data_IF_808098927027
#
_entry.id   IF_808098927027
#
_cell.length_a   1.000
_cell.length_b   1.000
_cell.length_c   1.000
_cell.angle_alpha   90.00
_cell.angle_beta   90.00
_cell.angle_gamma   90.00
#
_symmetry.space_group_name_H-M   'P 1'
#
loop_
_entity.id
_entity.type
_entity.pdbx_description
1 polymer ?
#
# COMPACT_ATOMS: atom_id res chain seq x y z
N UNK A 1 9.43 38.31 -14.83
CA UNK A 1 9.60 37.88 -16.21
C UNK A 1 8.72 36.94 -16.25
N UNK A 2 7.85 36.63 -17.62
CA UNK A 2 7.25 35.58 -17.80
C UNK A 2 8.11 34.35 -18.12
N UNK A 3 8.11 33.53 -17.19
CA UNK A 3 8.39 32.46 -17.25
C UNK A 3 8.46 31.49 -18.47
N UNK A 4 7.06 31.21 -19.12
CA UNK A 4 6.92 30.75 -20.50
C UNK A 4 8.32 31.69 -21.47
N UNK A 5 7.90 32.84 -21.68
CA UNK A 5 8.81 33.59 -22.42
C UNK A 5 9.82 33.09 -22.62
N UNK A 6 10.50 33.11 -21.42
CA UNK A 6 11.75 32.05 -20.64
C UNK A 6 12.74 30.93 -21.73
N UNK A 7 11.28 29.83 -21.43
CA UNK A 7 11.19 28.56 -21.90
C UNK A 7 11.00 28.17 -23.38
N UNK A 8 10.01 29.60 -23.89
CA UNK A 8 10.20 29.39 -25.61
C UNK A 8 11.62 29.94 -26.29
N UNK A 9 12.38 30.81 -26.07
CA UNK A 9 13.54 31.50 -26.24
C UNK A 9 14.77 30.02 -26.24
N UNK A 10 14.65 29.93 -25.21
CA UNK A 10 15.73 28.46 -24.83
C UNK A 10 15.52 27.38 -26.08
N UNK A 11 14.06 27.10 -26.46
CA UNK A 11 13.04 25.99 -26.81
C UNK A 11 13.76 26.33 -28.45
N UNK A 12 13.73 27.69 -29.12
CA UNK A 12 13.89 28.25 -30.07
C UNK A 12 15.35 28.52 -30.55
N UNK A 13 16.38 28.67 -29.63
CA UNK A 13 18.00 28.04 -29.33
C UNK A 13 18.55 27.28 -29.41
N UNK A 14 17.88 26.13 -28.89
CA UNK A 14 18.59 24.39 -28.73
C UNK A 14 18.49 23.79 -29.51
N UNK A 15 17.94 24.08 -30.85
CA UNK A 15 17.91 23.45 -32.22
C UNK A 15 17.16 22.20 -32.35
N UNK A 16 17.15 21.29 -33.28
CA UNK A 16 16.21 20.02 -33.62
C UNK A 16 16.24 18.97 -32.80
N UNK A 17 17.30 18.91 -31.76
CA UNK A 17 17.24 17.92 -31.22
C UNK A 17 16.55 18.40 -29.61
N UNK A 18 15.89 19.78 -29.30
CA UNK A 18 15.47 19.82 -28.56
C UNK A 18 13.58 19.09 -28.49
N UNK A 19 13.19 19.11 -30.02
CA UNK A 19 12.05 18.49 -29.96
C UNK A 19 11.58 16.67 -29.58
N UNK A 20 13.41 16.20 -29.99
CA UNK A 20 13.42 15.04 -29.86
C UNK A 20 13.23 14.33 -28.54
N UNK A 21 13.70 15.11 -27.05
CA UNK A 21 14.00 15.38 -25.79
C UNK A 21 12.52 15.88 -25.23
N UNK A 22 12.04 16.47 -25.66
CA UNK A 22 10.44 16.79 -25.31
C UNK A 22 8.97 15.79 -25.66
N UNK A 23 9.46 15.25 -26.93
CA UNK A 23 8.80 13.88 -27.29
C UNK A 23 8.94 12.80 -26.47
N UNK A 24 10.23 12.38 -25.84
CA UNK A 24 10.66 11.32 -24.84
C UNK A 24 10.29 11.75 -23.86
N UNK A 25 10.26 13.02 -23.26
CA UNK A 25 9.55 13.59 -22.31
C UNK A 25 8.13 13.59 -21.77
N UNK A 26 7.20 13.75 -22.86
CA UNK A 26 5.93 13.34 -23.36
C UNK A 26 5.80 12.03 -23.01
N UNK A 27 6.12 10.81 -23.84
CA UNK A 27 6.24 9.37 -23.51
C UNK A 27 6.65 9.05 -22.23
N UNK A 28 7.47 9.73 -21.11
CA UNK A 28 7.68 8.98 -19.96
C UNK A 28 6.55 9.90 -19.14
N UNK A 29 6.41 10.72 -19.64
CA UNK A 29 5.08 11.59 -18.53
C UNK A 29 3.99 10.68 -18.50
N UNK A 30 3.09 10.13 -19.79
CA UNK A 30 2.22 9.91 -19.99
C UNK A 30 2.40 8.39 -19.49
N UNK A 31 3.56 7.45 -19.68
CA UNK A 31 3.60 6.39 -18.98
C UNK A 31 3.42 6.24 -17.16
N UNK A 32 3.77 6.93 -17.07
CA UNK A 32 4.39 8.21 -15.67
C UNK A 32 2.61 8.22 -14.59
N UNK A 33 1.68 8.94 -15.56
CA UNK A 33 0.66 9.27 -15.03
C UNK A 33 -0.26 7.73 -15.49
N UNK A 34 -0.06 7.23 -16.78
CA UNK A 34 -0.87 6.02 -16.50
C UNK A 34 -0.30 5.08 -15.05
N UNK A 35 0.72 4.63 -14.87
CA UNK A 35 1.25 3.96 -13.43
C UNK A 35 0.69 4.76 -11.80
N UNK A 36 0.60 6.05 -12.13
CA UNK A 36 0.13 6.58 -10.71
C UNK A 36 -1.62 6.41 -10.93
N UNK A 37 -2.31 6.11 -12.21
CA UNK A 37 -3.36 6.63 -12.05
C UNK A 37 -4.09 4.61 -11.81
N UNK A 38 -3.35 3.85 -12.38
CA UNK A 38 -3.44 2.54 -12.15
C UNK A 38 -2.97 2.20 -10.14
N UNK A 39 -1.77 2.91 -9.66
CA UNK A 39 -1.37 2.50 -8.43
C UNK A 39 -2.49 3.23 -7.36
N UNK A 40 -2.86 4.49 -7.67
CA UNK A 40 -3.54 5.29 -6.63
C UNK A 40 -5.44 5.25 -6.85
N UNK A 41 -5.63 4.62 -8.24
CA UNK A 41 -6.95 3.83 -7.87
C UNK A 41 -7.08 2.31 -7.52
N UNK A 42 -6.04 1.58 -7.48
CA UNK A 42 -5.90 0.45 -6.56
C UNK A 42 -5.72 0.70 -4.78
N UNK A 43 -4.90 1.35 -4.28
CA UNK A 43 -4.80 1.85 -3.16
C UNK A 43 -5.33 2.51 -2.32
N UNK A 44 -6.32 3.53 -2.82
CA UNK A 44 -6.89 4.50 -2.12
C UNK A 44 -8.58 3.90 -2.03
N UNK A 45 -8.84 3.21 -2.90
CA UNK A 45 -10.50 2.70 -2.26
C UNK A 45 -10.57 1.45 -1.39
N UNK A 46 -9.35 0.69 -1.45
CA UNK A 46 -9.62 -0.71 -0.51
C UNK A 46 -8.96 -0.16 0.55
N UNK A 47 -7.64 0.23 0.68
CA UNK A 47 -6.99 0.36 1.95
C UNK A 47 -7.79 1.04 2.84
N UNK A 48 -8.57 1.96 2.53
CA UNK A 48 -9.40 2.89 3.94
C UNK A 48 -10.45 2.53 4.55
N UNK A 49 -11.18 1.79 3.41
CA UNK A 49 -12.28 0.98 4.36
C UNK A 49 -11.54 -0.71 4.79
N UNK A 50 -10.54 -1.72 4.21
CA UNK A 50 -9.90 -2.27 5.55
C UNK A 50 -9.51 -1.93 6.56
N UNK A 51 -9.04 -0.90 6.60
CA UNK A 51 -8.44 -0.29 8.15
C UNK A 51 -9.57 -0.18 8.23
N UNK A 52 -10.75 0.40 8.79
CA UNK A 52 -11.80 0.56 9.36
C UNK A 52 -12.44 -0.52 9.97
N UNK A 53 -12.55 -1.54 8.81
CA UNK A 53 -13.19 -2.77 9.36
C UNK A 53 -11.78 -3.43 10.37
N UNK A 54 -11.16 -3.65 10.11
CA UNK A 54 -10.11 -4.25 10.92
C UNK A 54 -9.76 -3.38 12.15
N UNK A 55 -9.97 -1.89 12.42
CA UNK A 55 -9.65 -1.65 13.84
C UNK A 55 -10.61 -1.76 14.37
N UNK A 56 -11.87 -1.72 13.76
CA UNK A 56 -13.57 -2.17 14.73
C UNK A 56 -14.01 -3.38 15.14
N UNK A 57 -13.18 -4.08 14.22
CA UNK A 57 -13.31 -5.98 14.53
C UNK A 57 -12.73 -6.08 15.74
N UNK A 58 -10.84 -5.68 15.55
CA UNK A 58 -10.15 -5.51 16.75
C UNK A 58 -10.50 -4.71 17.83
N UNK A 59 -11.02 -3.96 18.05
CA UNK A 59 -11.49 -2.92 19.23
C UNK A 59 -12.41 -3.48 19.82
N UNK A 60 -13.50 -4.15 19.11
CA UNK A 60 -14.41 -5.26 19.12
C UNK A 60 -14.45 -6.93 20.73
N UNK A 61 -12.70 -6.86 20.30
CA UNK A 61 -12.32 -8.11 20.83
C UNK A 61 -12.52 -9.32 20.06
N UNK A 62 -13.23 -9.27 18.88
CA UNK A 62 -13.43 -10.06 17.82
C UNK A 62 -12.00 -10.22 16.54
N UNK A 63 -10.75 -10.86 17.47
CA UNK A 63 -9.55 -11.17 16.28
C UNK A 63 -9.91 -12.04 15.21
N UNK A 64 -10.71 -12.59 15.86
CA UNK A 64 -10.98 -14.07 14.34
C UNK A 64 -11.60 -13.85 13.18
N UNK A 65 -12.53 -12.79 13.68
CA UNK A 65 -13.24 -11.50 12.76
C UNK A 65 -12.88 -11.37 11.47
N UNK A 66 -11.55 -10.27 12.42
CA UNK A 66 -10.96 -9.95 11.77
C UNK A 66 -9.94 -10.25 10.81
N UNK A 67 -9.24 -11.42 11.23
CA UNK A 67 -8.51 -12.22 10.20
C UNK A 67 -9.25 -12.46 8.88
N UNK A 68 -10.35 -12.92 9.08
CA UNK A 68 -11.45 -13.41 7.98
C UNK A 68 -11.74 -12.61 7.00
N UNK A 69 -11.52 -10.93 7.39
CA UNK A 69 -11.82 -9.91 6.72
C UNK A 69 -9.89 -9.52 5.88
N UNK A 70 -9.19 -9.92 6.29
CA UNK A 70 -7.76 -10.06 5.87
C UNK A 70 -7.42 -10.52 5.11
N UNK A 71 -8.27 -11.49 5.07
CA UNK A 71 -8.32 -12.66 4.25
C UNK A 71 -8.55 -12.92 2.95
N UNK A 72 -9.85 -12.45 3.12
CA UNK A 72 -10.50 -11.85 1.73
C UNK A 72 -10.18 -10.72 0.92
N UNK A 73 -9.15 -9.75 1.47
CA UNK A 73 -8.90 -8.87 0.41
C UNK A 73 -7.29 -9.04 0.10
N UNK A 74 -6.94 -9.20 -1.30
CA UNK A 74 -5.55 -8.93 -1.65
C UNK A 74 -4.74 -7.95 -1.50
N UNK A 75 -4.82 -7.01 -0.73
CA UNK A 75 -3.51 -6.53 -0.29
C UNK A 75 -2.54 -6.29 0.36
N UNK A 76 -1.12 -5.70 0.14
CA UNK A 76 -0.36 -5.80 1.13
C UNK A 76 0.04 -5.87 2.26
N UNK A 77 -1.03 -4.68 2.92
CA UNK A 77 -1.90 -4.02 3.71
C UNK A 77 -2.33 -5.22 4.42
N UNK A 78 -3.00 -6.13 3.81
CA UNK A 78 -4.15 -7.39 4.65
C UNK A 78 -3.08 -8.38 5.18
N UNK A 79 -2.25 -8.59 3.96
CA UNK A 79 -1.34 -9.57 4.32
C UNK A 79 -0.41 -8.97 5.48
N UNK A 80 -0.05 -8.14 6.02
CA UNK A 80 0.78 -7.78 7.17
C UNK A 80 -0.42 -8.20 8.38
N UNK A 81 -1.57 -7.13 7.88
CA UNK A 81 -2.09 -7.27 9.08
C UNK A 81 -2.65 -8.76 9.82
N UNK A 82 -2.92 -9.75 8.45
CA UNK A 82 -3.50 -11.14 8.88
C UNK A 82 -2.08 -11.99 9.95
N UNK A 83 -0.57 -11.59 9.42
CA UNK A 83 0.32 -12.15 9.62
C UNK A 83 0.72 -11.34 11.34
N UNK A 84 0.21 -10.40 11.62
CA UNK A 84 -0.07 -9.89 13.06
C UNK A 84 -0.66 -10.34 13.48
N UNK A 85 -2.24 -10.81 12.98
CA UNK A 85 -4.04 -11.20 13.87
C UNK A 85 -3.09 -12.61 13.92
N UNK A 86 -2.44 -13.58 13.14
CA UNK A 86 -2.77 -14.95 13.25
C UNK A 86 -0.91 -15.18 13.72
N UNK A 87 -0.17 -14.31 14.07
CA UNK A 87 0.65 -14.44 15.38
C UNK A 87 0.45 -15.09 15.88
N UNK A 88 1.27 -16.41 16.55
CA UNK A 88 1.09 -16.60 18.01
C UNK A 88 0.82 -15.76 19.40
N UNK A 89 -0.16 -15.61 19.80
CA UNK A 89 -0.02 -14.54 21.07
C UNK A 89 1.08 -15.38 22.32
N UNK A 90 2.24 -15.17 22.18
CA UNK A 90 2.94 -15.49 22.94
C UNK A 90 2.81 -15.86 24.24
N UNK A 91 1.81 -15.27 25.25
CA UNK A 91 1.33 -15.73 26.32
C UNK A 91 0.41 -16.69 26.51
N UNK A 92 -0.72 -16.91 25.56
CA UNK A 92 -1.30 -18.02 25.52
C UNK A 92 -1.00 -19.01 25.48
N UNK A 93 0.11 -19.80 24.38
CA UNK A 93 1.14 -20.58 23.86
C UNK A 93 1.97 -20.91 25.38
N UNK A 94 2.20 -19.76 26.14
CA UNK A 94 3.41 -20.28 27.39
C UNK A 94 2.52 -20.47 27.69
N UNK A 95 0.97 -20.25 28.64
CA UNK A 95 0.31 -20.86 29.28
C UNK A 95 -0.41 -22.17 29.37
N UNK A 96 -0.77 -22.66 27.64
CA UNK A 96 -1.18 -23.96 27.41
C UNK A 96 0.08 -24.91 27.54
N UNK A 97 1.35 -24.13 27.35
CA UNK A 97 2.60 -25.08 27.52
C UNK A 97 3.05 -25.47 29.19
N UNK A 98 2.83 -24.21 30.19
CA UNK A 98 2.84 -24.54 31.37
C UNK A 98 1.64 -25.56 31.83
N UNK A 99 0.53 -25.34 31.28
CA UNK A 99 -0.48 -26.16 32.16
C UNK A 99 -0.38 -27.87 31.61
N UNK A 100 0.05 -27.66 30.47
CA UNK A 100 0.31 -29.10 29.82
C UNK A 100 1.60 -30.04 30.61
N UNK A 101 3.00 -29.34 31.10
CA UNK A 101 3.83 -29.74 31.71
C UNK A 101 3.29 -30.62 33.39
N UNK A 102 2.27 -29.26 33.47
CA UNK A 102 1.50 -29.54 35.36
C UNK A 102 1.19 -30.84 35.13
N UNK A 103 0.10 -30.98 34.38
CA UNK A 103 -0.52 -32.59 34.06
C UNK A 103 0.27 -33.68 34.11
N UNK A 104 1.53 -33.89 33.93
CA UNK A 104 2.42 -35.04 33.48
C UNK A 104 3.36 -35.32 34.89
N UNK A 105 3.59 -33.86 35.79
CA UNK A 105 3.96 -34.11 37.09
C UNK A 105 3.51 -34.99 38.38
#
# INVERSE_FOLDING_TARGET
MDVFAMFATFFQGGGPFMFVILGIGVVITAIALERLWVIGRASLLNAKKLRQDVIFNVKQGNAPAAAAICEKVNAPVSQIALAILTAPNDRNAMLDAAEGEAAVA
#
